data_IF_187045487091
#
_entry.id   IF_187045487091
#
_cell.length_a   1.000
_cell.length_b   1.000
_cell.length_c   1.000
_cell.angle_alpha   90.00
_cell.angle_beta   90.00
_cell.angle_gamma   90.00
#
_symmetry.space_group_name_H-M   'P 1'
#
loop_
_entity.id
_entity.type
_entity.pdbx_description
1 polymer ?
2 non-polymer ?
3 non-polymer ?
4 water ?
#
# COMPACT_ATOMS: atom_id res chain seq x y z
N UNK A 2 -17.15 -20.94 4.36
CA UNK A 2 -15.93 -21.63 3.93
C UNK A 2 -15.15 -20.79 2.95
N UNK A 3 -15.68 -19.62 2.59
CA UNK A 3 -15.12 -18.76 1.55
C UNK A 3 -14.54 -17.50 2.19
N UNK A 4 -13.23 -17.32 2.05
CA UNK A 4 -12.49 -16.20 2.61
C UNK A 4 -11.83 -15.42 1.48
N UNK A 5 -11.42 -14.20 1.78
CA UNK A 5 -10.65 -13.39 0.85
C UNK A 5 -9.39 -12.90 1.54
N UNK A 6 -8.28 -12.86 0.80
CA UNK A 6 -7.04 -12.31 1.34
C UNK A 6 -6.52 -11.26 0.37
N UNK A 7 -5.83 -10.26 0.91
CA UNK A 7 -5.04 -9.34 0.12
C UNK A 7 -3.77 -9.07 0.88
N UNK A 8 -2.66 -8.82 0.18
CA UNK A 8 -1.55 -8.13 0.82
C UNK A 8 -1.94 -6.69 1.05
N UNK A 9 -1.18 -5.98 1.87
CA UNK A 9 -1.48 -4.58 2.16
C UNK A 9 -0.83 -3.70 1.09
N UNK A 10 -1.37 -3.82 -0.13
CA UNK A 10 -0.85 -3.18 -1.32
C UNK A 10 -2.00 -2.48 -2.04
N UNK A 11 -1.84 -1.20 -2.35
CA UNK A 11 -2.87 -0.40 -2.98
C UNK A 11 -2.24 0.42 -4.09
N UNK A 12 -2.81 0.37 -5.28
CA UNK A 12 -2.31 1.16 -6.41
C UNK A 12 -3.45 2.02 -6.91
N UNK A 13 -3.09 3.15 -7.52
CA UNK A 13 -4.11 4.08 -7.95
C UNK A 13 -3.62 4.93 -9.10
N UNK A 14 -4.56 5.61 -9.73
CA UNK A 14 -4.32 6.36 -10.96
C UNK A 14 -3.73 7.73 -10.68
N UNK A 15 -2.63 8.04 -11.34
CA UNK A 15 -2.08 9.39 -11.35
C UNK A 15 -2.34 9.96 -12.72
N UNK A 16 -3.11 11.05 -12.78
CA UNK A 16 -3.46 11.67 -14.04
C UNK A 16 -2.23 11.92 -14.88
N UNK A 17 -2.22 11.34 -16.08
CA UNK A 17 -1.16 11.59 -17.05
C UNK A 17 0.22 11.10 -16.69
N UNK A 18 0.34 10.11 -15.80
CA UNK A 18 1.66 9.62 -15.43
C UNK A 18 2.06 8.47 -16.34
N UNK A 19 3.33 8.43 -16.70
CA UNK A 19 3.89 7.38 -17.54
C UNK A 19 4.69 6.35 -16.74
N UNK A 20 4.59 6.34 -15.41
CA UNK A 20 5.43 5.47 -14.61
C UNK A 20 4.61 4.80 -13.53
N UNK A 21 4.85 3.51 -13.33
CA UNK A 21 4.21 2.72 -12.27
C UNK A 21 2.69 2.91 -12.26
N UNK A 22 2.09 2.86 -13.46
CA UNK A 22 0.65 2.84 -13.64
C UNK A 22 0.14 1.49 -14.12
N UNK A 23 1.02 0.49 -14.26
CA UNK A 23 0.67 -0.82 -14.80
C UNK A 23 1.30 -1.89 -13.93
N UNK A 24 0.48 -2.81 -13.41
CA UNK A 24 0.90 -3.70 -12.36
C UNK A 24 0.52 -5.15 -12.68
N UNK A 25 1.36 -6.08 -12.25
CA UNK A 25 1.20 -7.49 -12.58
C UNK A 25 1.51 -8.34 -11.36
N UNK A 26 0.74 -9.41 -11.18
CA UNK A 26 1.08 -10.42 -10.17
C UNK A 26 0.53 -11.76 -10.62
N UNK A 27 0.94 -12.82 -9.93
CA UNK A 27 0.43 -14.15 -10.23
C UNK A 27 -0.09 -14.79 -8.95
N UNK A 28 -0.91 -15.83 -9.11
CA UNK A 28 -1.38 -16.64 -8.00
C UNK A 28 -1.15 -18.11 -8.34
N UNK A 29 -0.74 -18.90 -7.34
CA UNK A 29 -0.64 -20.33 -7.54
C UNK A 29 -1.20 -21.03 -6.32
N UNK A 30 -1.59 -22.30 -6.51
CA UNK A 30 -2.04 -23.15 -5.40
C UNK A 30 -0.87 -23.94 -4.81
N UNK A 41 -15.02 -26.60 -4.64
CA UNK A 41 -14.24 -25.54 -4.00
C UNK A 41 -14.18 -24.24 -4.80
N UNK A 42 -14.26 -23.11 -4.10
CA UNK A 42 -14.30 -21.79 -4.73
C UNK A 42 -12.87 -21.26 -4.88
N UNK A 43 -12.58 -20.64 -6.03
CA UNK A 43 -11.32 -19.92 -6.20
C UNK A 43 -11.51 -18.85 -7.27
N UNK A 44 -11.40 -17.59 -6.87
CA UNK A 44 -11.42 -16.45 -7.78
C UNK A 44 -10.23 -15.55 -7.45
N UNK A 45 -9.68 -14.92 -8.49
CA UNK A 45 -8.49 -14.09 -8.39
C UNK A 45 -8.76 -12.79 -9.14
N UNK A 46 -8.31 -11.67 -8.59
CA UNK A 46 -8.33 -10.44 -9.36
C UNK A 46 -7.97 -9.19 -8.57
N UNK A 47 -8.67 -8.11 -8.87
CA UNK A 47 -8.44 -6.80 -8.27
C UNK A 47 -9.74 -6.30 -7.65
N UNK A 48 -9.63 -5.62 -6.51
CA UNK A 48 -10.77 -4.95 -5.91
C UNK A 48 -10.44 -3.48 -5.69
N UNK A 49 -11.44 -2.63 -5.88
CA UNK A 49 -11.28 -1.19 -5.75
C UNK A 49 -11.92 -0.71 -4.44
N UNK A 50 -11.24 0.19 -3.74
CA UNK A 50 -11.68 0.56 -2.39
C UNK A 50 -12.99 1.35 -2.40
N UNK A 51 -13.49 1.74 -3.57
CA UNK A 51 -14.85 2.27 -3.64
C UNK A 51 -15.88 1.25 -3.18
N UNK A 52 -15.54 -0.04 -3.20
CA UNK A 52 -16.43 -1.10 -2.73
C UNK A 52 -16.57 -1.16 -1.22
N UNK A 53 -15.76 -0.41 -0.48
CA UNK A 53 -15.93 -0.30 0.97
C UNK A 53 -17.07 0.65 1.30
N UNK A 54 -17.84 0.32 2.34
CA UNK A 54 -19.02 1.10 2.67
C UNK A 54 -19.07 1.36 4.18
N UNK A 55 -19.80 2.39 4.59
CA UNK A 55 -19.86 2.74 6.00
C UNK A 55 -20.34 1.59 6.86
N UNK A 56 -19.73 1.47 8.03
CA UNK A 56 -20.10 0.52 9.06
C UNK A 56 -20.79 1.26 10.22
N UNK A 57 -21.84 0.68 10.79
CA UNK A 57 -22.65 1.44 11.77
C UNK A 57 -21.84 2.10 12.88
N UNK A 58 -21.03 1.32 13.60
CA UNK A 58 -20.25 1.94 14.67
C UNK A 58 -19.35 3.05 14.19
N UNK A 59 -19.00 3.06 12.90
CA UNK A 59 -17.97 3.94 12.38
C UNK A 59 -16.97 3.13 11.59
N UNK A 60 -16.19 3.78 10.75
CA UNK A 60 -15.31 3.04 9.86
C UNK A 60 -16.08 2.45 8.70
N UNK A 61 -15.40 1.58 7.94
CA UNK A 61 -15.96 0.99 6.74
C UNK A 61 -15.65 -0.49 6.68
N UNK A 62 -16.50 -1.24 5.97
CA UNK A 62 -16.30 -2.66 5.73
C UNK A 62 -16.39 -2.93 4.22
N UNK A 63 -15.88 -4.08 3.79
CA UNK A 63 -15.97 -4.43 2.37
C UNK A 63 -17.42 -4.76 2.04
N UNK A 64 -17.94 -4.13 0.98
CA UNK A 64 -19.32 -4.32 0.56
C UNK A 64 -19.65 -5.65 -0.10
N UNK A 65 -18.67 -6.52 -0.35
CA UNK A 65 -18.92 -7.79 -1.01
C UNK A 65 -18.39 -8.98 -0.22
N UNK A 66 -18.68 -10.16 -0.75
CA UNK A 66 -18.23 -11.41 -0.13
C UNK A 66 -16.88 -11.86 -0.68
N UNK A 67 -16.72 -11.83 -2.00
CA UNK A 67 -15.46 -12.17 -2.61
C UNK A 67 -15.23 -11.32 -3.85
N UNK A 68 -14.04 -11.46 -4.42
CA UNK A 68 -13.72 -10.69 -5.61
C UNK A 68 -14.74 -10.99 -6.71
N UNK A 69 -15.21 -9.93 -7.38
CA UNK A 69 -16.20 -10.04 -8.41
C UNK A 69 -17.64 -9.96 -7.95
N UNK A 70 -17.91 -9.96 -6.64
CA UNK A 70 -19.29 -9.98 -6.22
C UNK A 70 -19.89 -8.58 -6.06
N UNK A 71 -19.08 -7.56 -5.84
CA UNK A 71 -19.55 -6.18 -5.80
C UNK A 71 -19.28 -5.49 -7.13
N UNK A 72 -19.80 -4.27 -7.28
CA UNK A 72 -19.62 -3.53 -8.52
C UNK A 72 -18.17 -3.08 -8.73
N UNK A 73 -17.33 -3.13 -7.70
CA UNK A 73 -16.02 -2.51 -7.76
C UNK A 73 -14.89 -3.52 -7.60
N UNK A 74 -15.15 -4.78 -7.93
CA UNK A 74 -14.07 -5.77 -8.00
C UNK A 74 -14.25 -6.61 -9.26
N UNK A 75 -13.15 -7.26 -9.65
CA UNK A 75 -13.04 -7.80 -11.00
C UNK A 75 -12.24 -9.08 -10.91
N UNK A 76 -12.89 -10.23 -11.11
CA UNK A 76 -12.31 -11.50 -10.76
C UNK A 76 -12.34 -12.47 -11.93
N UNK A 77 -11.64 -13.60 -11.73
CA UNK A 77 -11.47 -14.62 -12.75
C UNK A 77 -11.29 -15.96 -12.06
N UNK A 78 -12.03 -17.00 -12.50
CA UNK A 78 -11.98 -18.28 -11.81
C UNK A 78 -11.48 -19.41 -12.71
N UNK A 79 -10.87 -19.08 -13.84
CA UNK A 79 -10.42 -20.05 -14.81
C UNK A 79 -11.40 -20.29 -15.93
N UNK A 80 -12.69 -20.07 -15.68
CA UNK A 80 -13.71 -20.25 -16.72
C UNK A 80 -14.59 -19.03 -16.94
N UNK A 81 -14.66 -18.10 -15.99
CA UNK A 81 -15.51 -16.92 -16.11
C UNK A 81 -14.80 -15.70 -15.56
N UNK A 82 -15.13 -14.54 -16.13
CA UNK A 82 -14.84 -13.24 -15.53
C UNK A 82 -16.03 -12.83 -14.67
N UNK A 83 -15.74 -12.20 -13.52
CA UNK A 83 -16.78 -11.86 -12.54
C UNK A 83 -16.66 -10.39 -12.16
N UNK A 84 -17.79 -9.69 -12.18
CA UNK A 84 -17.85 -8.37 -11.56
C UNK A 84 -19.33 -8.06 -11.32
N UNK A 85 -19.60 -7.38 -10.21
CA UNK A 85 -20.98 -7.10 -9.84
C UNK A 85 -21.85 -8.34 -9.67
N UNK A 86 -21.26 -9.48 -9.31
CA UNK A 86 -21.99 -10.73 -9.20
C UNK A 86 -22.38 -11.37 -10.52
N UNK A 87 -21.98 -10.82 -11.65
CA UNK A 87 -22.27 -11.38 -12.96
C UNK A 87 -21.06 -12.13 -13.49
N UNK A 88 -21.30 -13.25 -14.18
CA UNK A 88 -20.22 -14.07 -14.72
C UNK A 88 -20.25 -14.06 -16.25
N UNK A 89 -19.07 -13.99 -16.85
CA UNK A 89 -18.91 -13.93 -18.30
C UNK A 89 -17.99 -15.06 -18.73
N UNK A 90 -18.50 -15.99 -19.53
CA UNK A 90 -17.68 -17.12 -19.93
C UNK A 90 -16.54 -16.70 -20.84
N UNK A 91 -15.38 -17.34 -20.66
CA UNK A 91 -14.25 -17.18 -21.57
C UNK A 91 -13.79 -18.58 -21.94
N UNK A 92 -12.87 -18.64 -22.90
CA UNK A 92 -12.25 -19.93 -23.18
C UNK A 92 -11.51 -20.42 -21.94
N UNK A 93 -11.41 -21.73 -21.79
CA UNK A 93 -10.89 -22.30 -20.56
C UNK A 93 -9.88 -23.41 -20.86
N UNK A 94 -8.97 -23.62 -19.92
CA UNK A 94 -7.92 -24.61 -20.10
C UNK A 94 -8.34 -25.99 -19.64
N UNK A 95 -9.28 -26.08 -18.69
CA UNK A 95 -9.84 -27.35 -18.25
C UNK A 95 -11.31 -27.40 -18.62
N UNK A 96 -11.76 -28.55 -19.15
CA UNK A 96 -13.13 -28.61 -19.65
C UNK A 96 -14.14 -28.55 -18.50
N UNK A 97 -13.85 -29.21 -17.39
CA UNK A 97 -14.78 -29.30 -16.27
C UNK A 97 -14.12 -28.79 -15.00
N UNK A 98 -14.96 -28.47 -14.02
CA UNK A 98 -14.45 -28.11 -12.71
C UNK A 98 -13.60 -29.27 -12.16
N UNK A 99 -12.54 -28.96 -11.40
CA UNK A 99 -12.02 -27.64 -11.02
C UNK A 99 -11.36 -26.91 -12.18
N UNK A 100 -11.70 -25.63 -12.39
CA UNK A 100 -11.14 -24.89 -13.51
C UNK A 100 -9.71 -24.45 -13.25
N UNK A 101 -9.30 -24.39 -11.98
CA UNK A 101 -7.93 -24.06 -11.58
C UNK A 101 -7.43 -25.22 -10.74
N UNK A 102 -6.32 -25.83 -11.15
CA UNK A 102 -5.81 -27.03 -10.50
C UNK A 102 -4.41 -26.79 -9.93
N UNK A 103 -4.00 -27.66 -9.03
CA UNK A 103 -2.66 -27.51 -8.45
C UNK A 103 -1.62 -27.54 -9.57
N UNK A 104 -0.66 -26.62 -9.49
CA UNK A 104 0.33 -26.41 -10.51
C UNK A 104 -0.02 -25.32 -11.52
N UNK A 105 -1.30 -25.05 -11.73
CA UNK A 105 -1.67 -23.95 -12.62
C UNK A 105 -1.29 -22.62 -11.98
N UNK A 106 -0.97 -21.65 -12.84
CA UNK A 106 -0.53 -20.32 -12.41
C UNK A 106 -1.38 -19.28 -13.11
N UNK A 107 -2.00 -18.39 -12.34
CA UNK A 107 -2.89 -17.38 -12.89
C UNK A 107 -2.17 -16.05 -12.89
N UNK A 108 -2.13 -15.38 -14.04
CA UNK A 108 -1.59 -14.05 -14.16
C UNK A 108 -2.68 -13.00 -14.10
N UNK A 109 -2.40 -11.87 -13.48
CA UNK A 109 -3.40 -10.82 -13.37
C UNK A 109 -2.73 -9.46 -13.56
N UNK A 110 -3.34 -8.61 -14.42
CA UNK A 110 -2.69 -7.37 -14.86
C UNK A 110 -3.66 -6.21 -14.80
N UNK A 111 -3.17 -5.05 -14.39
CA UNK A 111 -3.96 -3.84 -14.27
C UNK A 111 -3.19 -2.70 -14.92
N UNK A 112 -3.73 -2.14 -16.00
CA UNK A 112 -3.17 -0.97 -16.67
C UNK A 112 -4.11 0.19 -16.39
N UNK A 113 -3.70 1.08 -15.47
CA UNK A 113 -4.56 2.20 -15.07
C UNK A 113 -4.66 3.29 -16.13
N UNK A 114 -3.83 3.25 -17.17
CA UNK A 114 -3.87 4.32 -18.18
C UNK A 114 -4.98 4.14 -19.19
N UNK A 115 -5.56 2.94 -19.29
CA UNK A 115 -6.56 2.69 -20.32
C UNK A 115 -7.94 3.09 -19.79
N UNK A 116 -8.44 2.48 -18.70
CA UNK A 116 -7.89 1.40 -17.90
C UNK A 116 -8.34 0.03 -18.38
N UNK A 117 -7.57 -1.01 -18.09
CA UNK A 117 -7.93 -2.36 -18.54
C UNK A 117 -7.32 -3.36 -17.57
N UNK A 118 -8.08 -4.41 -17.26
CA UNK A 118 -7.64 -5.52 -16.43
C UNK A 118 -7.67 -6.76 -17.30
N UNK A 119 -6.53 -7.45 -17.37
CA UNK A 119 -6.39 -8.68 -18.14
C UNK A 119 -6.01 -9.84 -17.21
N UNK A 120 -6.19 -11.07 -17.72
CA UNK A 120 -5.80 -12.28 -17.00
C UNK A 120 -5.04 -13.22 -17.90
N UNK A 121 -4.31 -14.16 -17.28
CA UNK A 121 -3.57 -15.19 -18.01
C UNK A 121 -3.72 -16.51 -17.27
N UNK A 122 -3.75 -17.60 -18.03
CA UNK A 122 -3.83 -18.94 -17.47
C UNK A 122 -2.62 -19.72 -17.98
N UNK A 123 -1.68 -20.05 -17.09
CA UNK A 123 -0.47 -20.77 -17.50
C UNK A 123 0.24 -20.05 -18.63
N UNK A 124 0.36 -18.72 -18.51
CA UNK A 124 1.08 -17.95 -19.49
C UNK A 124 0.40 -17.81 -20.83
N UNK A 125 -0.90 -18.06 -20.90
CA UNK A 125 -1.69 -17.85 -22.11
C UNK A 125 -2.71 -16.75 -21.82
N UNK A 126 -2.74 -15.71 -22.66
CA UNK A 126 -3.66 -14.60 -22.43
C UNK A 126 -5.10 -15.08 -22.46
N UNK A 127 -5.88 -14.63 -21.47
CA UNK A 127 -7.31 -14.90 -21.44
C UNK A 127 -7.99 -13.95 -22.41
N UNK A 128 -8.91 -14.49 -23.22
CA UNK A 128 -9.73 -13.74 -24.17
C UNK A 128 -10.92 -13.14 -23.42
N UNK A 129 -10.69 -11.99 -22.84
CA UNK A 129 -11.73 -11.35 -22.07
C UNK A 129 -11.04 -10.41 -21.11
N UNK A 130 -11.63 -9.26 -20.89
CA UNK A 130 -10.99 -8.24 -20.08
C UNK A 130 -12.07 -7.36 -19.47
N UNK A 131 -11.65 -6.57 -18.49
CA UNK A 131 -12.49 -5.54 -17.92
C UNK A 131 -11.97 -4.18 -18.38
N UNK A 132 -12.86 -3.35 -18.87
CA UNK A 132 -12.49 -2.03 -19.37
C UNK A 132 -13.52 -1.02 -18.88
N UNK A 133 -13.14 0.26 -18.96
CA UNK A 133 -14.06 1.37 -18.72
C UNK A 133 -14.65 1.30 -17.30
N UNK A 134 -13.84 0.89 -16.34
CA UNK A 134 -14.32 0.78 -14.97
C UNK A 134 -13.88 2.00 -14.15
N UNK A 135 -14.50 2.13 -12.98
CA UNK A 135 -14.25 3.27 -12.12
C UNK A 135 -12.78 3.36 -11.72
N UNK A 136 -12.25 4.58 -11.72
CA UNK A 136 -10.86 4.83 -11.35
C UNK A 136 -10.70 5.65 -10.07
N UNK A 137 -11.79 6.03 -9.41
CA UNK A 137 -11.68 6.66 -8.10
C UNK A 137 -11.27 5.63 -7.07
N UNK A 138 -10.42 6.03 -6.14
CA UNK A 138 -10.00 5.12 -5.09
C UNK A 138 -8.77 4.33 -5.51
N UNK A 139 -8.55 3.21 -4.82
CA UNK A 139 -7.35 2.43 -5.03
C UNK A 139 -7.69 0.97 -5.24
N UNK A 140 -6.80 0.26 -5.93
CA UNK A 140 -6.97 -1.15 -6.28
C UNK A 140 -6.01 -2.00 -5.46
N UNK A 141 -6.50 -3.13 -4.96
CA UNK A 141 -5.63 -4.10 -4.29
C UNK A 141 -5.84 -5.48 -4.90
N UNK A 142 -4.78 -6.30 -4.97
CA UNK A 142 -4.93 -7.67 -5.45
C UNK A 142 -5.66 -8.51 -4.40
N UNK A 143 -6.41 -9.50 -4.87
CA UNK A 143 -7.26 -10.26 -3.96
C UNK A 143 -7.45 -11.68 -4.51
N UNK A 144 -7.49 -12.63 -3.58
CA UNK A 144 -7.90 -14.01 -3.83
C UNK A 144 -9.10 -14.27 -2.94
N UNK A 145 -10.10 -14.96 -3.47
CA UNK A 145 -11.22 -15.46 -2.68
C UNK A 145 -11.24 -16.97 -2.82
N UNK A 146 -11.17 -17.68 -1.70
CA UNK A 146 -10.83 -19.10 -1.68
C UNK A 146 -11.74 -19.78 -0.67
N UNK A 147 -12.03 -21.05 -0.90
CA UNK A 147 -12.74 -21.84 0.09
C UNK A 147 -11.74 -22.57 0.98
N UNK A 148 -12.24 -23.08 2.10
CA UNK A 148 -11.41 -23.90 2.96
C UNK A 148 -10.87 -25.08 2.17
N UNK A 149 -9.75 -25.61 2.63
CA UNK A 149 -9.05 -26.73 1.99
C UNK A 149 -8.30 -26.29 0.74
N UNK A 150 -8.19 -25.00 0.49
CA UNK A 150 -7.33 -24.47 -0.56
C UNK A 150 -6.29 -23.55 0.05
N UNK A 151 -5.05 -23.66 -0.42
CA UNK A 151 -3.97 -22.78 0.00
C UNK A 151 -3.37 -22.15 -1.25
N UNK A 152 -3.55 -20.85 -1.40
CA UNK A 152 -3.04 -20.12 -2.55
C UNK A 152 -2.08 -19.05 -2.08
N UNK A 153 -1.15 -18.70 -2.96
CA UNK A 153 -0.08 -17.78 -2.64
C UNK A 153 -0.06 -16.69 -3.70
N UNK A 154 0.08 -15.44 -3.26
CA UNK A 154 0.42 -14.36 -4.16
C UNK A 154 1.88 -14.45 -4.53
N UNK A 155 2.16 -14.27 -5.81
CA UNK A 155 3.53 -14.13 -6.31
C UNK A 155 3.64 -12.67 -6.73
N UNK A 156 4.33 -11.87 -5.93
CA UNK A 156 4.43 -10.44 -6.17
C UNK A 156 5.75 -10.03 -6.79
N UNK A 157 6.68 -10.96 -6.99
CA UNK A 157 8.00 -10.65 -7.52
C UNK A 157 9.04 -10.61 -6.43
N UNK A 158 10.30 -10.42 -6.85
CA UNK A 158 11.37 -10.28 -5.86
C UNK A 158 11.45 -11.50 -4.97
N UNK A 159 11.70 -11.27 -3.68
CA UNK A 159 11.67 -12.34 -2.69
C UNK A 159 10.27 -12.58 -2.15
N UNK A 160 9.26 -11.91 -2.70
CA UNK A 160 7.86 -12.09 -2.31
C UNK A 160 7.11 -13.01 -3.28
N UNK A 161 7.75 -14.10 -3.70
CA UNK A 161 7.10 -15.00 -4.63
C UNK A 161 7.53 -14.73 -6.05
N UNK A 162 8.42 -15.58 -6.56
CA UNK A 162 8.98 -15.37 -7.89
C UNK A 162 7.92 -15.53 -8.97
N UNK A 163 7.85 -14.56 -9.88
CA UNK A 163 6.94 -14.68 -11.01
C UNK A 163 7.39 -15.83 -11.91
N UNK A 164 6.42 -16.62 -12.35
CA UNK A 164 6.71 -17.68 -13.31
C UNK A 164 6.79 -17.17 -14.74
N UNK A 165 6.12 -16.06 -15.05
CA UNK A 165 6.13 -15.52 -16.38
C UNK A 165 6.63 -14.09 -16.34
N UNK A 166 7.18 -13.63 -17.45
CA UNK A 166 7.59 -12.25 -17.56
C UNK A 166 6.36 -11.36 -17.47
N UNK A 167 6.46 -10.28 -16.72
CA UNK A 167 5.37 -9.30 -16.74
C UNK A 167 5.19 -8.77 -18.16
N UNK A 168 3.96 -8.45 -18.54
CA UNK A 168 3.73 -7.89 -19.88
C UNK A 168 4.53 -6.62 -20.08
N UNK A 169 4.83 -6.26 -21.32
CA UNK A 169 5.68 -5.08 -21.55
C UNK A 169 5.05 -3.83 -20.98
N UNK A 170 5.84 -3.07 -20.23
CA UNK A 170 5.37 -1.87 -19.55
C UNK A 170 4.85 -2.09 -18.15
N UNK A 171 4.61 -3.32 -17.72
CA UNK A 171 4.04 -3.58 -16.41
C UNK A 171 5.12 -3.88 -15.37
N UNK A 172 4.82 -3.49 -14.10
CA UNK A 172 5.72 -3.75 -12.99
C UNK A 172 5.16 -4.84 -12.07
N UNK A 173 6.00 -5.74 -11.57
CA UNK A 173 5.56 -6.62 -10.47
C UNK A 173 5.18 -5.78 -9.27
N UNK A 174 4.19 -6.25 -8.51
CA UNK A 174 3.71 -5.44 -7.39
C UNK A 174 4.78 -5.17 -6.34
N UNK A 175 5.80 -6.02 -6.23
CA UNK A 175 6.85 -5.77 -5.24
C UNK A 175 7.51 -4.41 -5.48
N UNK A 176 7.38 -3.85 -6.68
CA UNK A 176 8.01 -2.55 -6.88
C UNK A 176 7.23 -1.42 -6.21
N UNK A 177 6.11 -1.72 -5.56
CA UNK A 177 5.48 -0.75 -4.66
C UNK A 177 6.42 -0.29 -3.55
N UNK A 178 7.46 -1.06 -3.25
CA UNK A 178 8.41 -0.67 -2.21
C UNK A 178 9.40 0.40 -2.69
N UNK A 179 9.48 0.70 -4.00
CA UNK A 179 10.41 1.70 -4.46
C UNK A 179 9.93 3.11 -4.13
N UNK A 180 10.84 4.04 -3.85
CA UNK A 180 10.43 5.43 -3.60
C UNK A 180 10.07 6.16 -4.88
N UNK A 181 9.07 7.03 -4.77
CA UNK A 181 8.70 7.96 -5.83
C UNK A 181 8.48 9.35 -5.24
N UNK A 182 8.80 10.38 -6.02
CA UNK A 182 8.57 11.74 -5.58
C UNK A 182 7.09 12.08 -5.54
N UNK A 183 6.69 12.77 -4.48
CA UNK A 183 5.29 13.08 -4.23
C UNK A 183 4.72 13.94 -5.34
N UNK A 184 5.49 14.89 -5.85
CA UNK A 184 4.98 15.77 -6.90
C UNK A 184 4.66 14.99 -8.17
N UNK A 185 5.36 13.89 -8.42
CA UNK A 185 5.08 13.02 -9.55
C UNK A 185 3.90 12.09 -9.31
N UNK A 186 3.31 12.10 -8.12
CA UNK A 186 2.21 11.21 -7.80
C UNK A 186 0.87 11.94 -7.75
N UNK A 187 0.78 13.10 -8.38
CA UNK A 187 -0.45 13.88 -8.35
C UNK A 187 -0.57 14.64 -9.67
N UNK A 188 -1.78 15.08 -10.04
CA UNK A 188 -3.01 14.77 -9.30
C UNK A 188 -3.36 13.29 -9.38
N UNK A 189 -3.89 12.74 -8.29
CA UNK A 189 -4.31 11.34 -8.30
C UNK A 189 -5.77 11.23 -7.93
N UNK A 190 -6.31 10.03 -8.12
CA UNK A 190 -7.71 9.76 -7.81
C UNK A 190 -7.85 8.78 -6.67
N UNK A 191 -6.75 8.48 -5.97
CA UNK A 191 -6.73 7.43 -4.97
C UNK A 191 -7.62 7.74 -3.78
N UNK A 192 -7.92 9.02 -3.54
CA UNK A 192 -8.55 9.46 -2.31
C UNK A 192 -9.90 10.12 -2.53
N UNK A 193 -10.43 10.12 -3.77
CA UNK A 193 -11.83 10.40 -3.98
C UNK A 193 -12.25 11.82 -4.35
N UNK A 194 -11.42 12.51 -5.12
CA UNK A 194 -11.85 13.76 -5.76
C UNK A 194 -12.51 14.73 -4.79
N UNK B 4 12.24 18.29 -2.10
CA UNK B 4 11.42 17.22 -2.63
C UNK B 4 11.02 16.24 -1.52
N UNK B 5 9.92 15.52 -1.72
CA UNK B 5 9.48 14.49 -0.80
C UNK B 5 9.33 13.18 -1.56
N UNK B 6 9.67 12.06 -0.92
CA UNK B 6 9.49 10.75 -1.53
C UNK B 6 8.74 9.86 -0.55
N UNK B 7 7.97 8.93 -1.10
CA UNK B 7 7.42 7.87 -0.29
C UNK B 7 7.49 6.60 -1.12
N UNK B 8 7.63 5.45 -0.49
CA UNK B 8 7.26 4.21 -1.18
C UNK B 8 5.75 4.17 -1.31
N UNK B 9 5.27 3.27 -2.16
CA UNK B 9 3.83 3.11 -2.34
C UNK B 9 3.29 2.16 -1.26
N UNK B 10 3.33 2.66 -0.02
CA UNK B 10 2.98 1.89 1.16
C UNK B 10 2.03 2.73 1.99
N UNK B 11 0.89 2.14 2.37
CA UNK B 11 -0.13 2.83 3.14
C UNK B 11 -0.62 1.90 4.24
N UNK B 12 -0.65 2.40 5.47
CA UNK B 12 -1.17 1.61 6.59
C UNK B 12 -2.30 2.39 7.24
N UNK B 13 -3.22 1.66 7.88
CA UNK B 13 -4.38 2.29 8.46
C UNK B 13 -4.96 1.48 9.58
N UNK B 14 -5.81 2.14 10.37
CA UNK B 14 -6.34 1.60 11.62
C UNK B 14 -7.48 0.63 11.35
N UNK B 15 -7.39 -0.56 11.93
CA UNK B 15 -8.51 -1.49 12.00
C UNK B 15 -8.99 -1.48 13.45
N UNK B 16 -10.24 -1.10 13.65
CA UNK B 16 -10.74 -0.96 15.01
C UNK B 16 -10.64 -2.28 15.75
N UNK B 17 -9.96 -2.25 16.90
CA UNK B 17 -9.85 -3.41 17.76
C UNK B 17 -9.01 -4.55 17.23
N UNK B 18 -8.08 -4.29 16.31
CA UNK B 18 -7.24 -5.36 15.77
C UNK B 18 -5.97 -5.49 16.59
N UNK B 19 -5.54 -6.74 16.79
CA UNK B 19 -4.31 -7.04 17.51
C UNK B 19 -3.13 -7.33 16.60
N UNK B 20 -3.23 -7.06 15.29
CA UNK B 20 -2.20 -7.52 14.36
C UNK B 20 -1.92 -6.47 13.31
N UNK B 21 -0.63 -6.29 13.03
CA UNK B 21 -0.16 -5.40 11.95
C UNK B 21 -0.79 -4.02 12.06
N UNK B 22 -0.83 -3.51 13.29
CA UNK B 22 -1.23 -2.13 13.60
C UNK B 22 -0.06 -1.29 14.08
N UNK B 23 1.15 -1.84 14.11
CA UNK B 23 2.34 -1.15 14.61
C UNK B 23 3.48 -1.34 13.61
N UNK B 24 4.03 -0.23 13.12
CA UNK B 24 4.92 -0.25 11.96
C UNK B 24 6.19 0.54 12.23
N UNK B 25 7.30 0.07 11.65
CA UNK B 25 8.62 0.60 11.90
C UNK B 25 9.41 0.65 10.60
N UNK B 26 10.16 1.73 10.39
CA UNK B 26 11.16 1.76 9.32
C UNK B 26 12.30 2.66 9.78
N UNK B 27 13.39 2.65 9.00
CA UNK B 27 14.52 3.53 9.26
C UNK B 27 14.86 4.29 7.98
N UNK B 28 15.60 5.38 8.15
CA UNK B 28 16.14 6.15 7.02
C UNK B 28 17.62 6.39 7.27
N UNK B 29 18.42 6.32 6.20
CA UNK B 29 19.83 6.69 6.30
C UNK B 29 20.24 7.48 5.07
N UNK B 30 21.28 8.27 5.24
CA UNK B 30 21.91 8.98 4.11
C UNK B 30 22.95 8.10 3.42
N UNK B 41 21.06 22.41 4.12
CA UNK B 41 20.28 21.34 3.49
C UNK B 41 19.16 20.81 4.38
N UNK B 42 17.96 20.69 3.80
CA UNK B 42 16.78 20.25 4.52
C UNK B 42 16.75 18.73 4.59
N UNK B 43 16.32 18.17 5.73
CA UNK B 43 16.08 16.73 5.85
C UNK B 43 15.11 16.50 7.00
N UNK B 44 13.89 16.06 6.67
CA UNK B 44 12.90 15.64 7.65
C UNK B 44 12.38 14.27 7.29
N UNK B 45 12.03 13.49 8.32
CA UNK B 45 11.59 12.11 8.17
C UNK B 45 10.33 11.89 9.01
N UNK B 46 9.38 11.12 8.48
CA UNK B 46 8.28 10.71 9.33
C UNK B 46 7.13 10.05 8.59
N UNK B 47 5.90 10.35 9.00
CA UNK B 47 4.69 9.76 8.46
C UNK B 47 3.76 10.88 7.98
N UNK B 48 3.07 10.63 6.86
CA UNK B 48 2.03 11.53 6.37
C UNK B 48 0.71 10.79 6.26
N UNK B 49 -0.38 11.46 6.61
CA UNK B 49 -1.72 10.89 6.55
C UNK B 49 -2.46 11.45 5.33
N UNK B 50 -3.20 10.57 4.65
CA UNK B 50 -3.79 10.95 3.36
C UNK B 50 -4.95 11.94 3.51
N UNK B 51 -5.41 12.20 4.72
CA UNK B 51 -6.30 13.33 4.95
C UNK B 51 -5.66 14.65 4.53
N UNK B 52 -4.33 14.69 4.41
CA UNK B 52 -3.64 15.88 3.95
C UNK B 52 -3.77 16.15 2.46
N UNK B 53 -4.27 15.19 1.69
CA UNK B 53 -4.53 15.40 0.27
C UNK B 53 -5.80 16.22 0.09
N UNK B 54 -5.79 17.16 -0.84
CA UNK B 54 -6.95 18.03 -1.01
C UNK B 54 -7.32 18.09 -2.48
N UNK B 55 -8.56 18.49 -2.76
CA UNK B 55 -9.07 18.49 -4.14
C UNK B 55 -8.22 19.36 -5.05
N UNK B 56 -8.05 18.89 -6.27
CA UNK B 56 -7.32 19.58 -7.30
C UNK B 56 -8.30 20.12 -8.33
N UNK B 57 -8.14 21.36 -8.78
CA UNK B 57 -9.18 21.95 -9.66
C UNK B 57 -9.58 21.07 -10.83
N UNK B 58 -8.63 20.62 -11.64
CA UNK B 58 -8.97 19.77 -12.77
C UNK B 58 -9.65 18.46 -12.41
N UNK B 59 -9.66 18.09 -11.13
CA UNK B 59 -10.13 16.79 -10.70
C UNK B 59 -9.03 15.99 -10.02
N UNK B 60 -9.39 15.06 -9.14
CA UNK B 60 -8.38 14.38 -8.35
C UNK B 60 -7.93 15.21 -7.16
N UNK B 61 -6.79 14.81 -6.59
CA UNK B 61 -6.29 15.38 -5.34
C UNK B 61 -4.77 15.53 -5.41
N UNK B 62 -4.26 16.51 -4.66
CA UNK B 62 -2.83 16.74 -4.51
C UNK B 62 -2.50 16.87 -3.02
N UNK B 63 -1.22 16.70 -2.68
CA UNK B 63 -0.82 16.82 -1.28
C UNK B 63 -0.89 18.29 -0.86
N UNK B 64 -1.50 18.52 0.30
CA UNK B 64 -1.74 19.89 0.74
C UNK B 64 -0.52 20.65 1.20
N UNK B 65 0.60 19.95 1.43
CA UNK B 65 1.79 20.57 1.99
C UNK B 65 3.02 20.40 1.11
N UNK B 66 4.12 21.00 1.57
CA UNK B 66 5.37 21.02 0.85
C UNK B 66 6.39 20.03 1.39
N UNK B 67 6.07 19.36 2.47
CA UNK B 67 7.00 18.41 3.05
C UNK B 67 6.44 17.90 4.36
N UNK B 68 6.97 16.75 4.78
CA UNK B 68 6.48 16.14 6.01
C UNK B 68 6.58 17.13 7.16
N UNK B 69 5.51 17.22 7.94
CA UNK B 69 5.42 18.14 9.06
C UNK B 69 4.85 19.51 8.73
N UNK B 70 4.66 19.84 7.45
CA UNK B 70 4.20 21.18 7.13
C UNK B 70 2.68 21.31 7.13
N UNK B 71 1.95 20.24 6.86
CA UNK B 71 0.49 20.25 6.96
C UNK B 71 0.06 19.68 8.30
N UNK B 72 -1.24 19.84 8.61
CA UNK B 72 -1.77 19.34 9.88
C UNK B 72 -1.73 17.82 9.98
N UNK B 73 -1.55 17.12 8.87
CA UNK B 73 -1.74 15.67 8.84
C UNK B 73 -0.46 14.92 8.53
N UNK B 74 0.69 15.51 8.84
CA UNK B 74 1.96 14.79 8.73
C UNK B 74 2.83 15.15 9.94
N UNK B 75 3.82 14.29 10.21
CA UNK B 75 4.47 14.23 11.51
C UNK B 75 5.92 13.87 11.26
N UNK B 76 6.82 14.84 11.44
CA UNK B 76 8.18 14.72 10.99
C UNK B 76 9.18 15.04 12.09
N UNK B 77 10.43 14.71 11.80
CA UNK B 77 11.55 14.82 12.74
C UNK B 77 12.80 15.13 11.93
N UNK B 78 13.58 16.14 12.36
CA UNK B 78 14.78 16.51 11.62
C UNK B 78 16.06 16.31 12.41
N UNK B 79 16.00 15.60 13.54
CA UNK B 79 17.16 15.40 14.40
C UNK B 79 17.22 16.37 15.58
N UNK B 80 16.55 17.50 15.49
CA UNK B 80 16.50 18.43 16.61
C UNK B 80 15.09 18.90 16.96
N UNK B 81 14.11 18.69 16.09
CA UNK B 81 12.75 19.17 16.28
C UNK B 81 11.78 18.16 15.73
N UNK B 82 10.62 18.05 16.39
CA UNK B 82 9.44 17.42 15.82
C UNK B 82 8.65 18.46 15.06
N UNK B 83 8.06 18.06 13.94
CA UNK B 83 7.34 18.99 13.06
C UNK B 83 5.95 18.46 12.80
N UNK B 84 4.94 19.31 12.98
CA UNK B 84 3.62 19.02 12.46
C UNK B 84 2.84 20.32 12.42
N UNK B 85 1.98 20.46 11.41
CA UNK B 85 1.28 21.71 11.21
C UNK B 85 2.17 22.90 10.92
N UNK B 86 3.38 22.67 10.41
CA UNK B 86 4.32 23.75 10.23
C UNK B 86 4.91 24.31 11.51
N UNK B 87 4.66 23.66 12.64
CA UNK B 87 5.20 24.06 13.94
C UNK B 87 6.31 23.10 14.35
N UNK B 88 7.34 23.62 15.01
CA UNK B 88 8.48 22.83 15.43
C UNK B 88 8.57 22.77 16.94
N UNK B 89 8.94 21.60 17.47
CA UNK B 89 9.10 21.37 18.90
C UNK B 89 10.48 20.82 19.15
N UNK B 90 11.27 21.49 20.00
CA UNK B 90 12.61 21.03 20.26
C UNK B 90 12.61 19.73 21.07
N UNK B 91 13.52 18.83 20.71
CA UNK B 91 13.81 17.65 21.50
C UNK B 91 15.32 17.62 21.74
N UNK B 92 15.76 16.78 22.67
CA UNK B 92 17.20 16.61 22.83
C UNK B 92 17.81 16.12 21.53
N UNK B 93 19.07 16.47 21.28
CA UNK B 93 19.63 16.18 19.97
C UNK B 93 21.01 15.57 20.13
N UNK B 94 21.39 14.78 19.13
CA UNK B 94 22.66 14.07 19.13
C UNK B 94 23.79 14.96 18.65
N UNK B 95 23.51 15.90 17.74
CA UNK B 95 24.50 16.87 17.29
C UNK B 95 24.08 18.26 17.78
N UNK B 96 25.04 18.99 18.36
CA UNK B 96 24.74 20.33 18.87
C UNK B 96 24.36 21.30 17.76
N UNK B 97 25.06 21.26 16.63
CA UNK B 97 24.91 22.23 15.55
C UNK B 97 24.40 21.56 14.28
N UNK B 98 23.72 22.32 13.44
CA UNK B 98 23.40 21.85 12.11
C UNK B 98 24.69 21.40 11.42
N UNK B 99 24.66 20.34 10.60
CA UNK B 99 23.52 19.46 10.28
C UNK B 99 23.15 18.54 11.44
N UNK B 100 21.87 18.45 11.78
CA UNK B 100 21.45 17.61 12.89
C UNK B 100 21.39 16.14 12.52
N UNK B 101 21.35 15.81 11.22
CA UNK B 101 21.43 14.44 10.72
C UNK B 101 22.59 14.38 9.75
N UNK B 102 23.55 13.48 10.03
CA UNK B 102 24.80 13.44 9.29
C UNK B 102 24.96 12.08 8.62
N UNK B 103 25.88 12.05 7.65
CA UNK B 103 26.21 10.82 6.97
C UNK B 103 26.58 9.72 7.96
N UNK B 104 25.93 8.58 7.84
CA UNK B 104 26.12 7.48 8.76
C UNK B 104 25.09 7.39 9.87
N UNK B 105 24.44 8.49 10.22
CA UNK B 105 23.37 8.43 11.21
C UNK B 105 22.17 7.69 10.63
N UNK B 106 21.44 7.00 11.51
CA UNK B 106 20.28 6.20 11.11
C UNK B 106 19.08 6.65 11.94
N UNK B 107 18.00 7.05 11.26
CA UNK B 107 16.80 7.54 11.93
C UNK B 107 15.76 6.43 11.96
N UNK B 108 15.23 6.13 13.15
CA UNK B 108 14.13 5.18 13.29
C UNK B 108 12.80 5.90 13.44
N UNK B 109 11.75 5.31 12.87
CA UNK B 109 10.44 5.94 12.89
C UNK B 109 9.38 4.86 13.13
N UNK B 110 8.51 5.08 14.13
CA UNK B 110 7.55 4.07 14.55
C UNK B 110 6.15 4.66 14.63
N UNK B 111 5.16 3.86 14.23
CA UNK B 111 3.75 4.27 14.27
C UNK B 111 2.96 3.15 14.90
N UNK B 112 2.32 3.43 16.03
CA UNK B 112 1.45 2.47 16.72
C UNK B 112 0.04 3.00 16.58
N UNK B 113 -0.76 2.37 15.71
CA UNK B 113 -2.10 2.87 15.44
C UNK B 113 -3.08 2.58 16.58
N UNK B 114 -2.72 1.70 17.52
CA UNK B 114 -3.65 1.37 18.60
C UNK B 114 -3.75 2.46 19.65
N UNK B 115 -2.75 3.33 19.76
CA UNK B 115 -2.72 4.31 20.84
C UNK B 115 -3.55 5.54 20.47
N UNK B 116 -3.21 6.29 19.40
CA UNK B 116 -2.09 6.13 18.47
C UNK B 116 -0.88 6.96 18.88
N UNK B 117 0.31 6.57 18.45
CA UNK B 117 1.51 7.29 18.85
C UNK B 117 2.57 7.10 17.79
N UNK B 118 3.27 8.19 17.47
CA UNK B 118 4.42 8.16 16.58
C UNK B 118 5.66 8.50 17.38
N UNK B 119 6.67 7.63 17.29
CA UNK B 119 7.94 7.80 17.99
C UNK B 119 9.06 7.83 16.96
N UNK B 120 10.20 8.38 17.38
CA UNK B 120 11.40 8.45 16.56
C UNK B 120 12.59 7.96 17.36
N UNK B 121 13.64 7.59 16.65
CA UNK B 121 14.90 7.15 17.25
C UNK B 121 16.05 7.74 16.45
N UNK B 122 17.15 8.05 17.15
CA UNK B 122 18.36 8.56 16.51
C UNK B 122 19.50 7.62 16.87
N UNK B 123 20.02 6.89 15.89
CA UNK B 123 21.11 5.95 16.14
C UNK B 123 20.76 5.00 17.26
N UNK B 124 19.53 4.49 17.23
CA UNK B 124 19.10 3.52 18.19
C UNK B 124 18.84 4.04 19.59
N UNK B 125 18.71 5.35 19.76
CA UNK B 125 18.36 5.96 21.05
C UNK B 125 16.98 6.61 20.89
N UNK B 126 16.05 6.27 21.79
CA UNK B 126 14.70 6.84 21.72
C UNK B 126 14.73 8.36 21.81
N UNK B 127 13.98 9.00 20.92
CA UNK B 127 13.77 10.45 20.99
C UNK B 127 12.74 10.75 22.07
N UNK B 128 13.07 11.68 22.95
CA UNK B 128 12.17 12.14 24.03
C UNK B 128 11.20 13.15 23.45
N UNK B 129 10.18 12.62 22.79
CA UNK B 129 9.17 13.46 22.19
C UNK B 129 8.38 12.59 21.25
N UNK B 130 7.08 12.81 21.14
CA UNK B 130 6.24 11.94 20.35
C UNK B 130 5.02 12.71 19.89
N UNK B 131 4.32 12.12 18.93
CA UNK B 131 3.04 12.62 18.48
C UNK B 131 1.96 11.67 18.98
N UNK B 132 0.93 12.24 19.61
CA UNK B 132 -0.17 11.46 20.14
C UNK B 132 -1.47 12.16 19.80
N UNK B 133 -2.57 11.41 19.92
CA UNK B 133 -3.92 11.98 19.81
C UNK B 133 -4.16 12.63 18.45
N UNK B 134 -3.60 12.05 17.41
CA UNK B 134 -3.78 12.59 16.06
C UNK B 134 -4.86 11.82 15.31
N UNK B 135 -5.32 12.43 14.22
CA UNK B 135 -6.40 11.88 13.42
C UNK B 135 -6.05 10.48 12.90
N UNK B 136 -7.04 9.57 12.92
CA UNK B 136 -6.86 8.21 12.42
C UNK B 136 -7.70 7.90 11.19
N UNK B 137 -8.45 8.86 10.67
CA UNK B 137 -9.10 8.66 9.39
C UNK B 137 -8.06 8.69 8.28
N UNK B 138 -8.25 7.85 7.28
CA UNK B 138 -7.31 7.80 6.17
C UNK B 138 -6.20 6.79 6.42
N UNK B 139 -5.11 6.98 5.68
CA UNK B 139 -4.00 6.04 5.75
C UNK B 139 -2.70 6.82 5.88
N UNK B 140 -1.70 6.14 6.44
CA UNK B 140 -0.40 6.73 6.71
C UNK B 140 0.63 6.13 5.77
N UNK B 141 1.52 6.98 5.24
CA UNK B 141 2.65 6.52 4.43
C UNK B 141 3.95 7.11 4.99
N UNK B 142 5.04 6.34 4.93
CA UNK B 142 6.34 6.90 5.34
C UNK B 142 6.81 7.90 4.30
N UNK B 143 7.59 8.88 4.76
CA UNK B 143 7.97 9.99 3.89
C UNK B 143 9.27 10.60 4.39
N UNK B 144 10.11 10.96 3.43
CA UNK B 144 11.31 11.77 3.64
C UNK B 144 11.13 13.05 2.82
N UNK B 145 11.52 14.18 3.40
CA UNK B 145 11.60 15.43 2.66
C UNK B 145 13.04 15.91 2.72
N UNK B 146 13.64 16.16 1.55
CA UNK B 146 15.09 16.25 1.42
C UNK B 146 15.47 17.37 0.47
N UNK B 147 16.70 17.86 0.64
CA UNK B 147 17.30 18.83 -0.26
C UNK B 147 17.99 18.12 -1.43
N UNK B 148 18.24 18.88 -2.50
CA UNK B 148 18.80 18.31 -3.72
C UNK B 148 20.21 17.76 -3.51
N UNK B 149 20.94 18.28 -2.52
CA UNK B 149 22.29 17.80 -2.26
C UNK B 149 22.31 16.49 -1.49
N UNK B 150 21.16 15.92 -1.17
CA UNK B 150 21.08 14.77 -0.28
C UNK B 150 20.51 13.56 -1.00
N UNK B 151 20.99 12.38 -0.58
CA UNK B 151 20.48 11.10 -1.06
C UNK B 151 20.20 10.22 0.16
N UNK B 152 18.94 9.91 0.39
CA UNK B 152 18.52 9.07 1.51
C UNK B 152 17.77 7.85 1.00
N UNK B 153 17.86 6.76 1.78
CA UNK B 153 17.21 5.50 1.46
C UNK B 153 16.24 5.15 2.58
N UNK B 154 15.06 4.65 2.22
CA UNK B 154 14.19 3.95 3.17
C UNK B 154 14.74 2.57 3.44
N UNK B 155 14.79 2.20 4.71
CA UNK B 155 15.14 0.85 5.13
C UNK B 155 13.84 0.22 5.60
N UNK B 156 13.25 -0.62 4.77
CA UNK B 156 11.93 -1.17 5.06
C UNK B 156 11.98 -2.59 5.59
N UNK B 157 13.16 -3.21 5.64
CA UNK B 157 13.30 -4.59 6.09
C UNK B 157 13.51 -5.53 4.91
N UNK B 158 13.72 -6.79 5.25
CA UNK B 158 13.85 -7.80 4.20
C UNK B 158 14.95 -7.46 3.22
N UNK B 159 14.68 -7.69 1.94
CA UNK B 159 15.62 -7.28 0.89
C UNK B 159 15.41 -5.84 0.47
N UNK B 160 14.51 -5.12 1.12
CA UNK B 160 14.22 -3.72 0.79
C UNK B 160 14.85 -2.77 1.80
N UNK B 161 16.13 -3.00 2.12
CA UNK B 161 16.83 -2.17 3.07
C UNK B 161 16.85 -2.79 4.45
N UNK B 162 17.95 -3.45 4.78
CA UNK B 162 18.08 -4.11 6.07
C UNK B 162 17.99 -3.11 7.22
N UNK B 163 17.14 -3.39 8.21
CA UNK B 163 17.07 -2.56 9.39
C UNK B 163 18.35 -2.68 10.22
N UNK B 164 18.85 -1.54 10.69
CA UNK B 164 20.03 -1.52 11.55
C UNK B 164 19.71 -1.89 12.99
N UNK B 165 18.48 -1.62 13.43
CA UNK B 165 18.07 -1.88 14.80
C UNK B 165 16.85 -2.77 14.78
N UNK B 166 16.68 -3.55 15.84
CA UNK B 166 15.47 -4.34 15.96
C UNK B 166 14.26 -3.44 16.12
N UNK B 167 13.18 -3.78 15.44
CA UNK B 167 11.95 -3.05 15.61
C UNK B 167 11.52 -3.08 17.07
N UNK B 168 10.84 -2.04 17.56
CA UNK B 168 10.35 -2.06 18.93
C UNK B 168 9.44 -3.25 19.15
N UNK B 169 9.34 -3.74 20.37
CA UNK B 169 8.50 -4.93 20.63
C UNK B 169 7.07 -4.71 20.17
N UNK B 170 6.55 -5.66 19.40
CA UNK B 170 5.21 -5.56 18.87
C UNK B 170 5.10 -4.89 17.52
N UNK B 171 6.18 -4.28 17.03
CA UNK B 171 6.16 -3.55 15.76
C UNK B 171 6.66 -4.42 14.62
N UNK B 172 6.10 -4.17 13.41
CA UNK B 172 6.49 -4.87 12.19
C UNK B 172 7.27 -3.95 11.25
N UNK B 173 8.34 -4.43 10.62
CA UNK B 173 8.94 -3.67 9.52
C UNK B 173 7.95 -3.56 8.38
N UNK B 174 8.00 -2.41 7.68
CA UNK B 174 6.98 -2.15 6.66
C UNK B 174 7.00 -3.17 5.53
N UNK B 175 8.10 -3.88 5.32
CA UNK B 175 8.12 -4.87 4.24
C UNK B 175 7.06 -5.94 4.47
N UNK B 176 6.57 -6.07 5.69
CA UNK B 176 5.54 -7.06 5.95
C UNK B 176 4.17 -6.62 5.43
N UNK B 177 4.06 -5.42 4.87
CA UNK B 177 2.87 -5.07 4.10
C UNK B 177 2.62 -6.02 2.94
N UNK B 178 3.64 -6.75 2.49
CA UNK B 178 3.47 -7.69 1.40
C UNK B 178 2.81 -8.99 1.84
N UNK B 179 2.64 -9.21 3.15
CA UNK B 179 2.04 -10.45 3.63
C UNK B 179 0.52 -10.44 3.42
N UNK B 180 -0.08 -11.58 3.12
CA UNK B 180 -1.54 -11.63 2.97
C UNK B 180 -2.24 -11.61 4.33
N UNK B 181 -3.40 -10.94 4.36
CA UNK B 181 -4.29 -10.98 5.51
C UNK B 181 -5.72 -11.17 5.03
N UNK B 182 -6.53 -11.79 5.88
CA UNK B 182 -7.94 -11.99 5.56
C UNK B 182 -8.73 -10.69 5.62
N UNK B 183 -9.57 -10.49 4.60
CA UNK B 183 -10.33 -9.25 4.47
C UNK B 183 -11.22 -9.02 5.67
N UNK B 184 -11.89 -10.09 6.16
CA UNK B 184 -12.78 -9.90 7.31
C UNK B 184 -12.01 -9.45 8.55
N UNK B 185 -10.72 -9.76 8.65
CA UNK B 185 -9.93 -9.30 9.79
C UNK B 185 -9.42 -7.88 9.59
N UNK B 186 -9.72 -7.26 8.47
CA UNK B 186 -9.22 -5.92 8.17
C UNK B 186 -10.31 -4.87 8.30
N UNK B 187 -11.39 -5.19 9.01
CA UNK B 187 -12.52 -4.27 9.14
C UNK B 187 -13.15 -4.47 10.51
N UNK B 188 -13.89 -3.47 11.01
CA UNK B 188 -14.06 -2.16 10.37
C UNK B 188 -12.77 -1.36 10.35
N UNK B 189 -12.49 -0.64 9.27
CA UNK B 189 -11.30 0.18 9.23
C UNK B 189 -11.65 1.62 8.96
N UNK B 190 -10.67 2.49 9.17
CA UNK B 190 -10.83 3.92 8.96
C UNK B 190 -10.01 4.43 7.79
N UNK B 191 -9.46 3.52 6.97
CA UNK B 191 -8.54 3.88 5.91
C UNK B 191 -9.20 4.69 4.80
N UNK B 192 -10.52 4.57 4.67
CA UNK B 192 -11.23 5.20 3.58
C UNK B 192 -12.25 6.17 4.15
#
# INVERSE_FOLDING_TARGET
DHVSSVRPNIFVGRVEGSAVYQKWYFEVTMDHIEKTTHMMPHLRIGWANTTGYVPYPGGGEKWGGNGVGDDLYSYGYDGAFLWSGGAKTGVNRTHAEEPYIRKGDVIGCALDLTVPIINFMFNGVRVTGSFTNFNLEGMFFPVISCSSKLSCRFLLGGEHGRLRYAAPPGYSPLVECLLPQQILSLEPCFCFGNL
DHVSSVRPNIFVGRVEGSAVYQKWYFEVTMDHIEKTTHMMPHLRIGWANTTGYVPYPGGGEKWGGNGVGDDLYSYGYDGAFLWSGGAKTGVNRTHAEEPYIRKGDVIGCALDLTVPIINFMFNGVRVTGSFTNFNLEGMFFPVISCSSKLSCRFLLGGEHGRLRYAAPPGYSPLVECLLPQQILSLEPCFCFGNL
#
